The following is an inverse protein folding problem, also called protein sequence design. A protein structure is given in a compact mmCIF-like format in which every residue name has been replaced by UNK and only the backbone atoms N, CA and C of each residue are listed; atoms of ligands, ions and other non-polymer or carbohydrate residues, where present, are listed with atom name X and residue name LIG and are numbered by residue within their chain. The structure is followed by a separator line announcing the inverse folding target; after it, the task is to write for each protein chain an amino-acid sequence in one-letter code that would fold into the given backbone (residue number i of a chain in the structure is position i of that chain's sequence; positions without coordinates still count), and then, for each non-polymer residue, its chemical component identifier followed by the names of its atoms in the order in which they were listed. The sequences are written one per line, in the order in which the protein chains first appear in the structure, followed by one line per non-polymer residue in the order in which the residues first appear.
data_IF_754923495219
#
_entry.id   IF_754923495219
#
_cell.length_a   1.000
_cell.length_b   1.000
_cell.length_c   1.000
_cell.angle_alpha   90.00
_cell.angle_beta   90.00
_cell.angle_gamma   90.00
#
_symmetry.space_group_name_H-M   'P 1'
#
loop_
_entity.id
_entity.type
_entity.pdbx_description
1 polymer ?
#
# COMPACT_ATOMS: atom_id res chain seq x y z
N UNK A 1 -11.02 -60.31 -41.21
CA UNK A 1 -11.88 -59.22 -40.70
C UNK A 1 -10.79 -58.60 -39.72
N UNK A 2 -10.73 -59.56 -38.53
CA UNK A 2 -10.30 -58.85 -37.25
C UNK A 2 -8.76 -57.71 -37.45
N UNK A 3 -8.39 -57.97 -38.16
CA UNK A 3 -7.03 -57.07 -38.45
C UNK A 3 -7.61 -55.98 -39.00
N UNK A 4 -8.94 -55.48 -39.95
CA UNK A 4 -8.82 -54.22 -39.98
C UNK A 4 -9.91 -53.15 -39.23
N UNK A 5 -10.42 -54.25 -38.13
CA UNK A 5 -10.78 -53.51 -36.93
C UNK A 5 -9.91 -53.52 -35.81
N UNK A 6 -9.09 -54.30 -35.62
CA UNK A 6 -7.96 -53.94 -34.76
C UNK A 6 -7.25 -52.01 -35.15
N UNK A 7 -6.88 -52.13 -36.80
CA UNK A 7 -6.36 -50.64 -36.97
C UNK A 7 -7.36 -49.40 -36.31
N UNK A 8 -8.79 -49.45 -37.31
CA UNK A 8 -9.61 -48.47 -37.27
C UNK A 8 -9.76 -48.16 -35.63
N UNK A 9 -9.35 -49.07 -35.06
CA UNK A 9 -9.73 -49.06 -33.16
C UNK A 9 -9.10 -48.64 -32.80
N UNK A 10 -7.60 -48.45 -33.14
CA UNK A 10 -6.40 -47.93 -32.44
C UNK A 10 -6.01 -46.73 -33.21
N UNK A 11 -6.73 -46.13 -34.67
CA UNK A 11 -6.47 -44.85 -35.12
C UNK A 11 -7.81 -43.91 -34.54
N UNK A 12 -8.74 -44.64 -33.95
CA UNK A 12 -10.02 -43.69 -33.45
C UNK A 12 -9.28 -42.99 -31.83
N UNK A 13 -8.68 -44.68 -31.15
CA UNK A 13 -8.33 -43.78 -30.36
C UNK A 13 -7.08 -42.59 -29.96
N UNK A 14 -6.49 -42.91 -31.09
CA UNK A 14 -5.22 -42.26 -31.09
C UNK A 14 -6.00 -40.56 -31.27
N UNK A 15 -6.58 -40.62 -32.31
CA UNK A 15 -7.58 -39.20 -33.17
C UNK A 15 -8.45 -38.73 -31.27
N UNK A 16 -8.89 -39.84 -30.52
CA UNK A 16 -9.70 -38.81 -29.34
C UNK A 16 -8.24 -38.57 -28.19
N UNK A 17 -7.58 -39.07 -27.97
CA UNK A 17 -6.14 -39.02 -27.05
C UNK A 17 -5.20 -37.85 -27.15
N UNK A 18 -5.23 -37.26 -28.47
CA UNK A 18 -4.43 -36.60 -29.10
C UNK A 18 -5.22 -34.80 -28.19
N UNK A 19 -6.21 -34.78 -28.94
CA UNK A 19 -7.43 -33.65 -28.61
C UNK A 19 -6.97 -33.25 -26.79
N UNK A 20 -7.21 -33.95 -26.15
CA UNK A 20 -7.40 -34.09 -24.80
C UNK A 20 -6.18 -34.28 -24.17
N UNK A 21 -5.34 -34.41 -24.49
CA UNK A 21 -3.83 -34.19 -23.67
C UNK A 21 -3.61 -32.75 -24.15
N UNK A 22 -3.53 -32.12 -25.38
CA UNK A 22 -3.74 -30.70 -25.75
C UNK A 22 -4.30 -29.80 -24.83
N UNK A 23 -5.50 -30.31 -24.38
CA UNK A 23 -6.36 -29.18 -24.04
C UNK A 23 -5.78 -29.19 -22.31
N UNK A 24 -5.93 -30.83 -21.80
CA UNK A 24 -4.38 -30.40 -20.21
C UNK A 24 -3.68 -29.75 -19.88
N UNK A 25 -2.92 -30.06 -21.44
CA UNK A 25 -1.59 -29.10 -21.28
C UNK A 25 -2.15 -27.16 -21.57
N UNK A 26 -2.97 -26.84 -22.26
CA UNK A 26 -3.46 -25.31 -22.35
C UNK A 26 -3.96 -25.04 -21.07
N UNK A 27 -4.40 -25.93 -20.60
CA UNK A 27 -5.37 -25.51 -18.86
C UNK A 27 -4.29 -25.10 -18.05
N UNK A 28 -3.25 -26.39 -17.82
CA UNK A 28 -1.94 -26.45 -16.90
C UNK A 28 -1.04 -25.07 -17.57
N UNK A 29 -1.26 -24.78 -18.57
CA UNK A 29 -0.25 -23.17 -19.14
C UNK A 29 -0.79 -21.90 -18.73
N UNK A 30 -2.30 -22.36 -18.78
CA UNK A 30 -3.30 -21.25 -18.14
C UNK A 30 -3.36 -20.71 -16.78
N UNK A 31 -3.02 -22.50 -16.06
CA UNK A 31 -2.93 -22.12 -14.67
C UNK A 31 -1.58 -21.28 -14.61
N UNK A 32 -0.62 -21.93 -14.66
CA UNK A 32 0.86 -22.06 -14.20
C UNK A 32 0.83 -19.92 -14.44
N UNK A 33 0.66 -19.42 -15.73
CA UNK A 33 0.63 -17.98 -16.05
C UNK A 33 -0.13 -17.05 -15.57
N UNK A 34 -1.36 -17.59 -14.59
CA UNK A 34 -1.91 -16.44 -13.80
C UNK A 34 -1.38 -16.87 -12.33
N UNK A 35 -0.84 -17.38 -12.22
CA UNK A 35 0.22 -17.41 -10.75
C UNK A 35 0.99 -16.33 -10.55
N UNK A 36 1.92 -15.98 -11.99
CA UNK A 36 2.73 -15.21 -12.25
C UNK A 36 1.98 -13.72 -12.41
N UNK A 37 0.66 -13.38 -12.69
CA UNK A 37 0.12 -12.15 -13.02
C UNK A 37 0.39 -11.25 -11.66
N UNK A 38 0.55 -9.74 -11.82
CA UNK A 38 0.33 -9.04 -10.71
C UNK A 38 -0.68 -8.96 -10.60
N UNK A 39 -0.19 -8.68 -8.77
CA UNK A 39 -2.00 -8.70 -7.61
C UNK A 39 -2.89 -7.42 -8.65
N UNK A 40 -4.12 -7.78 -8.33
CA UNK A 40 -5.60 -6.69 -8.62
C UNK A 40 -4.85 -5.73 -7.96
N UNK A 41 -5.19 -4.44 -8.69
CA UNK A 41 -4.96 -3.01 -7.89
C UNK A 41 -5.55 -3.25 -6.54
N UNK A 42 -5.21 -2.24 -5.28
CA UNK A 42 -5.81 -2.23 -4.14
C UNK A 42 -7.47 -1.53 -4.42
N UNK A 43 -8.12 -2.46 -4.09
CA UNK A 43 -9.33 -1.76 -3.61
C UNK A 43 -9.76 -1.56 -2.17
N UNK A 44 -9.10 -1.01 -1.29
CA UNK A 44 -9.71 -0.70 0.11
C UNK A 44 -9.79 0.57 0.29
N UNK A 45 -11.14 1.18 1.39
CA UNK A 45 -11.14 1.68 1.43
C UNK A 45 -10.55 3.38 1.69
N UNK A 46 -9.68 3.05 2.56
CA UNK A 46 -8.73 3.97 3.30
C UNK A 46 -7.91 4.28 2.75
N UNK A 47 -7.37 3.64 1.59
CA UNK A 47 -6.35 3.85 0.66
C UNK A 47 -6.84 4.93 -0.48
N UNK A 48 -8.21 4.41 -0.61
CA UNK A 48 -8.94 5.16 -2.09
C UNK A 48 -9.23 6.63 -0.87
N UNK A 49 -9.53 7.00 0.22
CA UNK A 49 -9.86 8.09 1.10
C UNK A 49 -8.16 8.65 1.21
N UNK A 50 -7.32 8.26 1.24
CA UNK A 50 -5.90 8.90 1.10
C UNK A 50 -5.50 9.70 -0.18
N UNK A 51 -5.69 8.79 -1.38
CA UNK A 51 -5.09 9.76 -2.68
C UNK A 51 -5.61 11.47 -2.55
N UNK A 52 -4.99 12.24 -2.82
CA UNK A 52 -4.95 13.62 -2.83
C UNK A 52 -3.73 14.21 -2.41
N UNK A 53 -4.10 15.93 -2.48
CA UNK A 53 -2.91 16.49 -2.07
C UNK A 53 -3.66 16.99 -0.71
N UNK A 54 -3.34 17.10 0.52
CA UNK A 54 -3.38 17.58 1.71
C UNK A 54 -2.70 19.02 2.30
N UNK A 55 -3.24 19.81 2.74
CA UNK A 55 -2.38 20.55 3.86
C UNK A 55 -3.01 21.08 4.75
N UNK A 56 -2.23 21.33 6.17
CA UNK A 56 -2.17 21.38 7.35
C UNK A 56 -1.65 21.85 8.45
N UNK A 57 -1.48 21.48 9.82
CA UNK A 57 -0.56 22.12 10.75
C UNK A 57 -0.37 21.13 11.90
N UNK A 58 0.67 20.45 12.32
CA UNK A 58 0.98 19.55 13.08
C UNK A 58 1.59 20.54 14.28
N UNK A 59 1.13 19.80 15.34
CA UNK A 59 1.91 21.07 16.69
C UNK A 59 2.76 19.27 17.81
N UNK A 60 3.63 19.46 18.51
CA UNK A 60 4.10 18.84 19.20
C UNK A 60 5.39 19.51 20.12
N UNK A 61 6.41 18.96 20.59
CA UNK A 61 7.52 19.31 21.98
C UNK A 61 7.91 20.73 21.00
N UNK A 62 8.25 20.23 19.77
CA UNK A 62 9.44 21.23 19.14
C UNK A 62 8.64 22.44 18.38
N UNK A 63 6.98 22.89 18.60
CA UNK A 63 6.38 23.49 18.06
C UNK A 63 4.78 22.92 17.14
N UNK A 64 4.82 24.47 16.61
CA UNK A 64 3.75 24.07 15.40
C UNK A 64 4.59 23.99 14.23
N UNK A 65 4.09 23.14 13.29
CA UNK A 65 4.68 22.96 11.93
C UNK A 65 3.33 23.40 11.22
N UNK A 66 3.63 24.08 9.81
CA UNK A 66 2.89 23.68 8.66
C UNK A 66 3.41 22.71 7.54
N UNK A 67 2.29 21.64 6.86
CA UNK A 67 2.06 20.20 6.43
C UNK A 67 1.65 19.92 5.16
N UNK A 68 2.75 19.93 4.09
CA UNK A 68 1.71 19.42 2.77
C UNK A 68 2.39 17.83 2.66
N UNK A 69 0.89 17.23 1.72
CA UNK A 69 1.16 15.80 1.79
C UNK A 69 0.40 15.43 0.71
N UNK A 70 1.05 15.01 -0.81
CA UNK A 70 0.59 14.50 -1.54
C UNK A 70 0.76 12.52 -1.86
N UNK A 71 -0.62 12.36 -2.02
CA UNK A 71 -0.53 10.79 -1.55
C UNK A 71 -1.69 9.99 -2.94
N UNK A 72 -0.63 9.48 -3.95
CA UNK A 72 -1.47 9.15 -5.29
C UNK A 72 -0.86 7.29 -5.18
N UNK A 73 -2.03 7.14 -5.84
CA UNK A 73 -1.60 5.38 -6.63
C UNK A 73 -0.81 5.20 -7.27
N UNK A 74 0.45 4.06 -7.16
CA UNK A 74 1.37 3.94 -8.32
C UNK A 74 1.29 2.39 -8.64
N UNK A 75 2.24 2.10 -9.66
CA UNK A 75 2.52 0.50 -9.94
C UNK A 75 1.12 -0.38 -10.31
N UNK A 76 0.36 0.07 -10.93
CA UNK A 76 -1.00 -0.28 -11.10
C UNK A 76 -2.07 -0.07 -10.43
N UNK A 77 -1.68 0.52 -9.02
CA UNK A 77 -2.91 0.57 -8.27
C UNK A 77 -2.45 -0.31 -7.13
N UNK A 78 -1.12 -0.85 -7.20
CA UNK A 78 -0.77 -1.47 -5.93
C UNK A 78 -0.41 -1.04 -4.87
N UNK A 79 0.49 0.38 -4.90
CA UNK A 79 1.20 0.64 -3.98
C UNK A 79 0.16 2.07 -3.99
N UNK A 80 0.46 2.75 -2.91
CA UNK A 80 -0.12 4.04 -2.06
C UNK A 80 1.76 4.96 -2.38
N UNK A 81 2.03 5.75 -2.99
CA UNK A 81 2.98 6.75 -2.92
C UNK A 81 2.48 8.05 -2.26
N UNK A 82 3.27 8.27 -1.10
CA UNK A 82 3.14 9.25 -0.32
C UNK A 82 4.65 10.26 -0.05
N UNK A 83 4.58 11.64 -0.66
CA UNK A 83 5.51 12.43 -0.16
C UNK A 83 4.55 13.47 0.57
N UNK A 84 5.71 14.09 1.82
CA UNK A 84 5.24 14.73 2.94
C UNK A 84 6.32 15.93 3.22
N UNK A 85 5.89 17.05 3.22
CA UNK A 85 6.93 18.28 3.22
C UNK A 85 6.33 18.88 4.57
N UNK A 86 7.50 19.45 5.86
CA UNK A 86 6.87 20.28 7.21
C UNK A 86 8.01 20.96 6.90
N UNK A 87 7.62 22.33 7.43
CA UNK A 87 8.16 23.35 7.66
C UNK A 87 7.62 24.30 9.10
N UNK A 88 8.56 23.92 10.02
CA UNK A 88 8.64 24.63 11.89
C UNK A 88 8.25 25.84 11.68
N UNK A 89 8.14 26.72 12.88
CA UNK A 89 7.77 27.89 12.94
C UNK A 89 9.65 28.38 13.58
N UNK A 90 10.47 27.62 13.77
CA UNK A 90 11.79 28.04 14.00
C UNK A 90 12.78 27.86 12.88
N UNK A 91 11.65 27.66 11.63
CA UNK A 91 12.52 27.61 10.36
C UNK A 91 13.37 26.17 10.05
N UNK A 92 13.10 25.22 10.60
CA UNK A 92 13.19 24.25 10.26
C UNK A 92 12.48 23.52 9.33
N UNK A 93 13.01 22.57 8.40
CA UNK A 93 12.04 22.28 7.41
C UNK A 93 12.67 20.79 7.03
N UNK A 94 11.43 19.70 6.99
CA UNK A 94 11.62 18.13 6.57
C UNK A 94 11.27 17.73 5.42
N UNK A 95 11.50 16.89 4.48
CA UNK A 95 10.75 16.20 3.53
C UNK A 95 10.99 14.91 3.59
N UNK A 96 9.61 14.25 3.45
CA UNK A 96 10.22 12.44 3.55
C UNK A 96 9.05 12.22 2.41
N UNK A 97 9.07 10.69 2.41
CA UNK A 97 8.67 10.21 0.69
C UNK A 97 8.53 8.38 1.50
N UNK A 98 6.97 7.84 0.98
CA UNK A 98 7.30 6.43 1.54
C UNK A 98 5.77 6.31 -0.05
N UNK A 99 6.23 4.78 0.84
CA UNK A 99 5.29 3.64 -0.15
C UNK A 99 4.59 2.61 1.09
N UNK A 100 3.26 2.69 1.00
CA UNK A 100 2.32 1.78 1.83
C UNK A 100 1.47 0.30 0.91
N UNK A 101 0.86 -0.11 0.95
CA UNK A 101 0.22 -1.04 0.28
C UNK A 101 0.00 -2.10 1.52
N UNK A 102 -1.10 -2.76 1.30
CA UNK A 102 -1.78 -4.09 2.29
C UNK A 102 -1.23 -5.70 1.50
N UNK A 103 -0.86 -6.08 2.69
CA UNK A 103 -0.31 -7.32 2.61
C UNK A 103 -1.15 -8.06 2.25
N UNK A 104 -1.28 -8.98 0.93
CA UNK A 104 -2.63 -10.42 0.89
C UNK A 104 -2.58 -10.76 1.81
N UNK A 105 -1.75 -11.41 2.56
CA UNK A 105 -1.42 -12.93 3.30
C UNK A 105 -1.99 -12.63 4.51
N UNK A 106 -1.57 -11.43 5.10
CA UNK A 106 -2.23 -10.79 6.90
C UNK A 106 -3.50 -9.58 6.54
N UNK A 107 -3.63 -9.26 5.37
CA UNK A 107 -4.52 -7.57 5.28
C UNK A 107 -3.81 -7.03 6.12
N UNK A 108 -2.57 -6.93 6.36
CA UNK A 108 -2.18 -5.38 7.53
C UNK A 108 -1.54 -4.64 6.27
N UNK A 109 -1.53 -3.37 6.37
CA UNK A 109 -1.03 -2.51 6.13
C UNK A 109 0.40 -2.43 6.25
N UNK A 110 1.18 -2.55 5.33
CA UNK A 110 2.65 -2.56 5.62
C UNK A 110 3.36 -1.14 4.62
N UNK A 111 4.23 -0.98 4.69
CA UNK A 111 5.25 0.46 4.34
C UNK A 111 6.40 0.87 4.72
N UNK A 112 7.14 1.49 3.64
CA UNK A 112 8.08 2.22 3.83
C UNK A 112 8.57 3.80 3.66
N UNK A 113 9.57 4.46 4.88
CA UNK A 113 9.30 5.43 4.90
C UNK A 113 10.75 6.29 4.75
N UNK A 114 11.14 6.89 4.39
CA UNK A 114 12.43 7.46 4.06
C UNK A 114 12.10 9.02 3.93
N UNK A 115 13.44 10.31 4.93
CA UNK A 115 13.27 11.79 4.67
C UNK A 115 14.50 12.18 4.60
N UNK A 116 14.39 13.23 4.41
CA UNK A 116 15.78 14.46 4.39
C UNK A 116 16.49 14.21 5.38
N UNK A 117 16.18 13.61 6.73
CA UNK A 117 17.06 13.21 7.50
C UNK A 117 17.92 12.28 7.81
N UNK A 118 17.53 11.47 6.67
CA UNK A 118 17.96 9.93 6.62
C UNK A 118 17.87 8.59 7.32
N UNK A 119 16.39 9.24 7.88
CA UNK A 119 15.59 8.40 8.12
C UNK A 119 15.18 6.97 7.13
N UNK A 120 14.95 5.71 8.14
CA UNK A 120 14.66 4.89 6.77
C UNK A 120 14.10 3.68 8.20
N UNK A 121 12.42 3.58 7.87
CA UNK A 121 11.51 3.34 8.33
C UNK A 121 10.71 2.14 7.86
N UNK A 122 10.42 1.03 8.28
CA UNK A 122 9.16 -0.25 8.20
C UNK A 122 7.86 0.12 9.05
N UNK A 123 6.79 -0.01 8.34
CA UNK A 123 5.60 0.05 9.28
C UNK A 123 4.51 -1.19 8.80
N UNK A 124 4.03 -1.25 9.79
CA UNK A 124 2.89 -1.89 9.52
C UNK A 124 1.78 -1.52 10.49
N UNK A 125 0.58 -1.67 10.08
CA UNK A 125 -0.44 -0.94 10.57
C UNK A 125 -1.85 -1.65 10.40
N UNK A 126 -3.23 -1.33 10.44
CA UNK A 126 -4.42 -1.31 10.62
C UNK A 126 -5.54 -0.78 10.55
N UNK A 127 -6.72 -0.74 9.83
CA UNK A 127 -7.72 0.21 9.71
C UNK A 127 -9.04 -0.21 9.99
N UNK A 128 -9.40 0.54 10.67
CA UNK A 128 -10.67 -0.01 11.58
C UNK A 128 -11.51 0.92 12.41
N UNK A 129 -12.71 1.33 12.07
CA UNK A 129 -13.52 2.27 12.88
C UNK A 129 -13.35 3.62 11.79
N UNK A 130 -12.87 4.05 11.00
CA UNK A 130 -12.37 4.69 10.30
C UNK A 130 -11.16 5.52 10.71
N UNK A 131 -10.39 5.13 11.42
CA UNK A 131 -8.86 5.12 11.86
C UNK A 131 -7.86 4.56 11.35
N UNK A 132 -7.05 4.44 10.69
CA UNK A 132 -5.51 3.66 10.60
C UNK A 132 -4.42 3.81 11.45
N UNK A 133 -4.38 3.45 11.83
CA UNK A 133 -3.04 2.73 12.92
C UNK A 133 -1.69 2.37 12.36
N UNK A 134 -0.65 3.21 12.11
CA UNK A 134 0.49 2.52 11.75
C UNK A 134 1.26 2.58 12.82
N UNK A 135 2.52 1.43 13.04
CA UNK A 135 3.83 1.54 13.83
C UNK A 135 4.86 1.25 12.67
N UNK A 136 5.61 2.38 13.06
CA UNK A 136 7.18 2.46 12.30
C UNK A 136 8.44 2.19 12.87
N UNK A 137 9.37 1.47 12.62
CA UNK A 137 10.22 0.88 13.27
C UNK A 137 11.90 1.07 12.19
N UNK A 138 12.61 1.84 12.91
CA UNK A 138 13.56 2.58 12.10
C UNK A 138 15.23 2.38 13.26
N UNK A 139 16.45 3.17 11.85
CA UNK A 139 17.13 3.13 13.04
C UNK A 139 17.66 4.70 14.09
N UNK A 140 17.01 5.58 13.70
CA UNK A 140 17.02 6.66 14.60
C UNK A 140 15.47 6.15 15.84
N UNK A 141 14.75 5.18 15.35
CA UNK A 141 13.64 5.11 16.56
C UNK A 141 12.36 4.64 16.21
N UNK A 142 11.27 4.23 17.03
CA UNK A 142 10.11 4.23 16.81
C UNK A 142 9.34 5.33 16.54
N UNK A 143 8.01 5.20 15.49
CA UNK A 143 6.72 6.03 14.98
C UNK A 143 5.54 5.33 14.97
N UNK A 144 4.74 5.84 16.32
CA UNK A 144 3.14 5.57 16.18
C UNK A 144 3.01 6.41 15.19
N UNK A 145 1.39 6.30 14.58
CA UNK A 145 0.82 7.57 13.75
C UNK A 145 -0.51 6.26 14.08
N UNK A 146 -1.61 7.77 14.52
CA UNK A 146 -3.34 7.45 14.42
C UNK A 146 -3.63 8.22 13.13
N UNK A 147 -4.37 8.34 11.97
CA UNK A 147 -4.91 8.87 11.06
C UNK A 147 -6.59 8.80 11.65
N UNK A 148 -6.98 9.59 11.83
CA UNK A 148 -9.05 9.40 11.89
C UNK A 148 -9.49 10.41 11.21
N UNK A 149 -10.39 9.35 10.06
CA UNK A 149 -11.01 10.52 9.10
C UNK A 149 -12.35 11.24 10.03
N UNK A 150 -11.96 12.72 9.54
CA UNK A 150 -13.42 13.54 10.77
C UNK A 150 -13.77 14.22 9.65
N UNK A 151 -13.99 13.72 8.78
CA UNK A 151 -14.91 14.53 7.23
C UNK A 151 -14.19 14.15 6.14
N UNK A 152 -15.01 14.16 4.84
CA UNK A 152 -14.83 14.12 3.37
C UNK A 152 -13.47 14.29 3.13
N UNK A 153 -12.76 15.25 3.34
CA UNK A 153 -12.02 16.22 3.01
C UNK A 153 -11.26 16.98 4.12
N UNK A 154 -10.89 15.78 5.41
CA UNK A 154 -10.58 16.41 6.38
C UNK A 154 -9.84 15.42 7.43
N UNK A 155 -8.73 15.22 7.51
CA UNK A 155 -8.24 14.10 8.74
C UNK A 155 -7.67 15.22 9.85
N UNK A 156 -7.64 14.29 10.90
CA UNK A 156 -6.73 14.26 12.15
C UNK A 156 -6.14 13.44 12.80
N UNK A 157 -5.02 13.90 13.51
CA UNK A 157 -4.70 12.05 14.47
C UNK A 157 -3.40 12.40 15.06
N UNK A 158 -3.09 11.65 15.81
CA UNK A 158 -1.70 11.95 16.57
C UNK A 158 -0.71 11.52 16.12
N UNK A 159 0.25 11.45 16.65
CA UNK A 159 1.74 10.52 16.57
C UNK A 159 2.50 10.44 17.69
N UNK A 160 3.26 9.44 18.12
CA UNK A 160 3.97 9.55 19.27
C UNK A 160 5.45 8.95 18.50
N UNK A 161 6.12 9.89 18.33
CA UNK A 161 7.54 9.17 18.10
C UNK A 161 8.80 9.15 19.44
N UNK A 162 9.57 8.00 19.18
CA UNK A 162 10.52 7.04 20.41
C UNK A 162 11.65 7.27 19.66
N UNK A 163 12.39 8.11 20.04
CA UNK A 163 14.32 8.01 19.98
C UNK A 163 14.66 7.22 20.14
N UNK A 164 15.55 6.12 19.86
CA UNK A 164 16.80 4.91 19.92
C UNK A 164 16.92 5.13 21.83
N UNK A 165 17.26 5.93 22.40
CA UNK A 165 18.35 6.38 23.42
C UNK A 165 17.04 7.11 24.26
N UNK A 166 15.81 7.39 23.92
CA UNK A 166 15.12 8.99 24.27
C UNK A 166 13.92 8.46 24.91
N UNK A 167 13.10 9.51 25.50
CA UNK A 167 11.54 9.43 26.04
C UNK A 167 10.80 9.73 24.41
N UNK A 168 9.40 9.20 24.74
CA UNK A 168 8.59 9.41 23.58
C UNK A 168 7.91 10.64 23.11
N UNK A 169 7.90 11.69 22.85
CA UNK A 169 7.31 12.75 22.18
C UNK A 169 6.01 12.63 21.92
N UNK A 170 5.17 13.17 21.89
CA UNK A 170 3.57 12.85 21.37
C UNK A 170 3.48 14.11 20.93
N UNK A 171 2.64 14.54 19.67
CA UNK A 171 1.90 15.10 19.18
C UNK A 171 0.36 15.17 17.91
N UNK A 172 0.17 16.31 17.40
CA UNK A 172 -1.39 15.93 16.59
C UNK A 172 -1.11 16.61 15.74
N UNK A 173 -1.97 16.47 14.45
CA UNK A 173 -1.88 17.01 13.46
C UNK A 173 -3.62 17.25 12.74
N UNK A 174 -3.69 18.13 12.10
CA UNK A 174 -4.96 18.31 11.62
C UNK A 174 -4.94 18.48 9.92
N UNK A 175 -5.73 18.39 8.94
CA UNK A 175 -5.24 18.38 7.64
C UNK A 175 -6.29 18.32 6.69
N UNK A 176 -6.98 19.22 5.54
CA UNK A 176 -7.40 19.21 4.89
C UNK A 176 -7.14 18.87 3.36
N UNK A 177 -7.97 18.42 2.64
CA UNK A 177 -7.59 18.04 1.35
C UNK A 177 -7.62 18.99 0.49
N UNK A 178 -6.91 19.45 -0.44
CA UNK A 178 -6.66 20.34 -1.20
C UNK A 178 -7.47 19.99 -2.29
N UNK A 179 -6.83 18.96 -3.09
CA UNK A 179 -7.20 18.09 -3.93
C UNK A 179 -7.60 17.36 -4.62
N UNK A 180 -8.55 16.39 -4.99
CA UNK A 180 -8.94 15.08 -5.42
C UNK A 180 -8.12 14.43 -6.54
N UNK A 181 -7.29 13.92 -6.28
CA UNK A 181 -6.19 13.32 -7.53
C UNK A 181 -7.28 12.65 -8.65
N UNK A 182 -8.34 12.26 -8.33
CA UNK A 182 -9.33 11.08 -9.11
C UNK A 182 -10.02 11.92 -10.02
N UNK A 183 -10.39 13.01 -9.80
CA UNK A 183 -11.32 13.86 -10.99
C UNK A 183 -10.68 13.79 -12.38
N UNK A 184 -10.98 12.79 -13.36
CA UNK A 184 -10.95 12.67 -14.61
C UNK A 184 -11.86 14.13 -15.22
#
# INVERSE_FOLDING_TARGET
MMRKLVVILLALMVCVAMPLMAQEKEEMAKGEMEEYAPPPPLDDKWCNFLIGEWEGTSEGPMGKSQERETIEMGLNGQFLFRRAEGKMENGMSYVGMGAMTIDPESGKYVGYWIDSHRGMYEGTGQAEDGKLTMSWEGDMGSYTQVIEKVGDDKIAGTWTYTPADGEPMKGTYEMTRKKKMNEK
#
